data_IF_308281304221
#
_entry.id   IF_308281304221
#
_cell.length_a   1.000
_cell.length_b   1.000
_cell.length_c   1.000
_cell.angle_alpha   90.00
_cell.angle_beta   90.00
_cell.angle_gamma   90.00
#
_symmetry.space_group_name_H-M   'P 1'
#
loop_
_entity.id
_entity.type
_entity.pdbx_description
1 polymer ?
#
# COMPACT_ATOMS: atom_id res chain seq x y z
N UNK A 1 4.97 22.05 -11.33
CA UNK A 1 5.63 21.54 -9.77
C UNK A 1 5.36 20.26 -9.79
N UNK A 2 6.38 19.24 -10.30
CA UNK A 2 6.02 17.40 -10.26
C UNK A 2 7.32 16.96 -10.28
N UNK A 3 8.68 17.63 -10.70
CA UNK A 3 10.04 17.06 -10.83
C UNK A 3 10.68 16.41 -10.19
N UNK A 4 10.49 16.27 -8.94
CA UNK A 4 11.02 16.42 -7.55
C UNK A 4 10.33 15.15 -6.33
N UNK A 5 9.22 14.93 -6.86
CA UNK A 5 8.27 13.87 -5.90
C UNK A 5 8.73 12.15 -6.42
N UNK A 6 8.69 11.47 -4.92
CA UNK A 6 9.03 10.34 -5.38
C UNK A 6 8.02 9.47 -5.83
N UNK A 7 8.62 8.71 -7.01
CA UNK A 7 7.53 7.57 -7.91
C UNK A 7 7.71 6.77 -7.20
N UNK A 8 6.27 6.13 -7.07
CA UNK A 8 5.98 4.75 -6.57
C UNK A 8 5.39 3.80 -8.03
N UNK A 9 6.20 2.70 -8.39
CA UNK A 9 6.11 1.66 -9.05
C UNK A 9 4.71 0.70 -8.42
N UNK A 10 3.66 0.89 -9.10
CA UNK A 10 2.71 0.30 -8.32
C UNK A 10 2.21 -0.91 -9.35
N UNK A 11 1.82 -2.49 -8.82
CA UNK A 11 1.92 -3.83 -9.46
C UNK A 11 2.34 -4.44 -9.07
N UNK A 12 1.96 -5.61 -9.08
CA UNK A 12 2.31 -7.32 -8.77
C UNK A 12 3.87 -7.95 -8.88
N UNK A 13 4.92 -7.30 -8.33
CA UNK A 13 5.74 -7.47 -8.60
C UNK A 13 6.54 -8.92 -7.68
N UNK A 14 6.26 -9.69 -9.25
CA UNK A 14 6.04 -11.31 -8.27
C UNK A 14 7.98 -12.22 -7.85
N UNK A 15 8.31 -11.26 -8.67
CA UNK A 15 9.60 -11.66 -8.28
C UNK A 15 10.94 -10.67 -7.78
N UNK A 16 12.04 -10.56 -7.18
CA UNK A 16 13.02 -9.41 -7.45
C UNK A 16 13.59 -8.75 -8.50
N UNK A 17 13.40 -9.74 -9.45
CA UNK A 17 14.20 -9.03 -11.19
C UNK A 17 13.16 -7.92 -11.20
N UNK A 18 11.74 -8.36 -11.28
CA UNK A 18 11.00 -7.38 -11.34
C UNK A 18 10.97 -5.87 -10.83
N UNK A 19 11.28 -6.06 -9.11
CA UNK A 19 11.41 -4.83 -8.55
C UNK A 19 12.84 -4.52 -9.02
N UNK A 20 13.49 -4.81 -9.19
CA UNK A 20 14.62 -4.41 -10.16
C UNK A 20 14.66 -3.63 -11.42
N UNK A 21 14.08 -4.25 -12.38
CA UNK A 21 13.12 -3.43 -13.31
C UNK A 21 12.82 -2.23 -13.36
N UNK A 22 11.55 -2.08 -12.06
CA UNK A 22 10.88 -1.08 -11.94
C UNK A 22 11.99 0.02 -11.25
N UNK A 23 12.77 -0.19 -10.48
CA UNK A 23 14.18 1.07 -10.25
C UNK A 23 15.31 1.25 -11.06
N UNK A 24 15.61 0.50 -11.82
CA UNK A 24 16.06 0.54 -13.28
C UNK A 24 15.29 1.33 -14.46
N UNK A 25 13.89 1.25 -14.19
CA UNK A 25 12.80 2.13 -15.44
C UNK A 25 12.41 3.52 -14.19
N UNK A 26 13.52 3.59 -12.96
CA UNK A 26 13.78 5.14 -12.60
C UNK A 26 12.79 5.16 -11.59
N UNK A 27 11.80 4.07 -10.93
CA UNK A 27 10.93 4.08 -9.60
C UNK A 27 12.00 4.91 -8.65
N UNK A 28 11.64 5.37 -7.62
CA UNK A 28 12.28 5.50 -6.34
C UNK A 28 11.26 4.51 -5.38
N UNK A 29 10.13 4.02 -5.29
CA UNK A 29 9.71 3.35 -4.85
C UNK A 29 8.89 2.09 -5.52
N UNK A 30 8.96 0.90 -4.30
CA UNK A 30 8.43 -0.01 -5.53
C UNK A 30 7.38 -0.70 -4.39
N UNK A 31 6.04 -0.96 -5.12
CA UNK A 31 4.67 -2.17 -4.41
C UNK A 31 5.03 -3.26 -4.53
N UNK A 32 5.08 -3.65 -3.58
CA UNK A 32 5.39 -5.35 -3.61
C UNK A 32 3.91 -6.39 -2.74
N UNK A 33 3.56 -7.14 -3.20
CA UNK A 33 2.01 -7.91 -2.78
C UNK A 33 2.70 -9.30 -1.86
N UNK A 34 2.04 -9.27 -0.90
CA UNK A 34 2.41 -10.95 -0.32
C UNK A 34 4.02 -11.72 0.10
N UNK A 35 5.10 -10.53 -0.07
CA UNK A 35 6.03 -10.78 0.33
C UNK A 35 7.02 -9.66 0.18
N UNK A 36 8.23 -10.22 1.11
CA UNK A 36 9.24 -8.56 1.07
C UNK A 36 10.20 -9.66 0.21
N UNK A 37 10.90 -8.42 -0.34
CA UNK A 37 11.51 -8.48 -1.76
C UNK A 37 13.21 -8.58 -0.76
N UNK A 38 13.96 -9.37 -1.36
CA UNK A 38 15.91 -8.67 -1.14
C UNK A 38 16.31 -7.82 -1.52
N UNK A 39 15.81 -7.79 -2.95
CA UNK A 39 16.60 -6.19 -3.73
C UNK A 39 16.13 -4.94 -2.97
N UNK A 40 16.66 -4.21 -2.60
CA UNK A 40 16.19 -2.66 -1.94
C UNK A 40 14.66 -2.81 -1.36
N UNK A 41 14.97 -3.54 -0.71
CA UNK A 41 13.89 -4.22 0.28
C UNK A 41 13.29 -3.05 1.46
N UNK A 42 14.39 -1.96 1.51
CA UNK A 42 14.02 -0.17 2.55
C UNK A 42 13.21 0.49 1.92
N UNK A 43 13.41 0.03 0.45
CA UNK A 43 12.60 1.15 -0.58
C UNK A 43 11.32 0.42 -0.85
N UNK A 44 10.96 -0.90 -0.72
CA UNK A 44 9.90 -1.08 -0.98
C UNK A 44 8.76 -0.34 -0.06
N UNK A 45 7.76 -1.03 -0.30
CA UNK A 45 6.06 -0.67 0.19
C UNK A 45 5.71 -2.11 0.12
N UNK A 46 5.72 -2.90 1.62
CA UNK A 46 5.24 -3.81 1.14
C UNK A 46 3.15 -4.10 1.26
N UNK A 47 2.49 -4.68 0.75
CA UNK A 47 0.60 -5.31 0.95
C UNK A 47 0.89 -6.51 1.07
N UNK A 48 0.64 -6.78 2.13
CA UNK A 48 0.45 -8.53 2.60
C UNK A 48 -1.32 -8.55 2.56
N UNK A 49 -1.45 -9.75 1.92
CA UNK A 49 -3.00 -9.96 2.11
C UNK A 49 -3.61 -10.15 3.34
N UNK A 50 -2.97 -10.10 4.41
CA UNK A 50 -4.01 -10.47 5.91
C UNK A 50 -2.80 -9.73 6.88
N UNK A 51 -3.54 -9.93 8.02
CA UNK A 51 -3.09 -9.11 9.17
C UNK A 51 -2.12 -9.91 9.76
N UNK A 52 -1.96 -11.45 9.52
CA UNK A 52 -1.29 -11.80 10.32
C UNK A 52 0.38 -11.69 9.49
N UNK A 53 0.22 -11.78 7.76
CA UNK A 53 1.46 -11.28 7.19
C UNK A 53 1.63 -9.89 7.48
N UNK A 54 1.11 -9.23 7.57
CA UNK A 54 1.06 -7.91 8.24
C UNK A 54 1.97 -7.99 9.38
N UNK A 55 1.81 -8.89 10.23
CA UNK A 55 2.72 -8.80 11.66
C UNK A 55 4.11 -9.19 11.29
N UNK A 56 4.52 -10.29 10.18
CA UNK A 56 5.29 -10.56 10.18
C UNK A 56 6.43 -9.52 9.00
N UNK A 57 6.16 -8.61 8.83
CA UNK A 57 6.95 -7.63 8.47
C UNK A 57 7.80 -6.54 8.99
N UNK A 58 9.05 -6.39 8.97
CA UNK A 58 9.55 -6.19 10.54
C UNK A 58 9.26 -4.86 10.40
N UNK A 59 9.48 -3.91 11.71
CA UNK A 59 9.38 -2.17 12.33
C UNK A 59 10.03 -1.51 11.39
N UNK A 60 11.17 -1.91 10.70
CA UNK A 60 11.67 -0.62 10.24
C UNK A 60 10.91 -0.57 8.38
N UNK A 61 10.14 -1.37 8.21
CA UNK A 61 9.78 -1.32 6.85
C UNK A 61 8.25 -0.58 6.89
N UNK A 62 7.75 -0.06 5.50
CA UNK A 62 6.96 0.60 5.21
C UNK A 62 5.56 -0.51 4.66
N UNK A 63 3.92 -0.48 5.12
CA UNK A 63 3.01 -1.46 4.99
C UNK A 63 2.53 -0.31 4.27
N UNK A 64 1.47 -1.18 2.99
CA UNK A 64 -0.06 -0.44 2.41
C UNK A 64 -1.09 -1.81 2.83
N UNK A 65 -1.70 -1.25 3.75
CA UNK A 65 -2.86 -1.91 3.91
C UNK A 65 -4.27 -1.59 2.81
N UNK A 66 -4.56 -3.00 2.48
CA UNK A 66 -5.45 -2.37 0.95
C UNK A 66 -6.62 -3.37 1.46
N UNK A 67 -7.51 -2.16 1.33
CA UNK A 67 -8.97 -2.61 1.77
C UNK A 67 -9.16 -4.21 0.76
N UNK A 68 -9.20 -4.10 -0.39
CA UNK A 68 -9.49 -5.22 -1.16
C UNK A 68 -8.28 -6.14 -1.73
N UNK A 69 -9.15 -7.38 -1.19
CA UNK A 69 -8.28 -8.44 -1.41
C UNK A 69 -7.87 -8.70 -2.93
N UNK A 70 -6.70 -8.53 -3.76
CA UNK A 70 -6.01 -8.79 -4.72
C UNK A 70 -6.32 -9.96 -5.12
N UNK A 71 -7.04 -11.31 -4.29
CA UNK A 71 -6.68 -12.16 -4.58
C UNK A 71 -8.06 -12.41 -5.27
N UNK A 72 -9.00 -11.69 -4.97
CA UNK A 72 -9.98 -11.86 -5.65
C UNK A 72 -10.90 -11.03 -6.84
N UNK A 73 -10.01 -9.99 -7.28
CA UNK A 73 -9.65 -9.24 -8.36
C UNK A 73 -11.09 -9.09 -9.23
N UNK A 74 -11.00 -10.73 -9.62
CA UNK A 74 -12.83 -10.69 -10.77
C UNK A 74 -13.69 -11.31 -9.92
N UNK A 75 -13.90 -11.06 -8.68
CA UNK A 75 -15.28 -10.65 -8.11
C UNK A 75 -15.70 -9.54 -7.70
N UNK A 76 -17.20 -9.39 -7.62
CA UNK A 76 -17.59 -7.95 -6.92
C UNK A 76 -17.24 -7.56 -5.86
N UNK A 77 -17.59 -8.94 -4.97
CA UNK A 77 -16.96 -9.07 -3.43
C UNK A 77 -15.56 -9.14 -3.33
N UNK A 78 -14.36 -7.98 -3.31
CA UNK A 78 -13.36 -8.59 -3.36
C UNK A 78 -12.52 -7.81 -1.91
N UNK A 79 -13.60 -7.22 -0.92
CA UNK A 79 -12.28 -6.81 0.38
C UNK A 79 -12.02 -7.65 1.27
N UNK A 80 -11.37 -7.08 2.12
CA UNK A 80 -10.71 -8.23 3.06
C UNK A 80 -12.07 -8.61 4.10
N UNK A 81 -11.94 -9.55 4.75
CA UNK A 81 -12.50 -10.11 5.85
C UNK A 81 -11.94 -8.73 7.08
N UNK A 82 -10.85 -8.48 6.94
CA UNK A 82 -9.96 -8.26 8.18
C UNK A 82 -10.05 -6.67 8.20
N UNK A 83 -10.25 -5.90 9.16
CA UNK A 83 -10.63 -4.47 10.13
C UNK A 83 -9.05 -3.42 9.15
N UNK A 84 -8.99 -2.08 8.80
CA UNK A 84 -8.43 -1.53 9.17
C UNK A 84 -8.17 -1.45 10.63
N UNK A 85 -8.90 -1.14 11.77
CA UNK A 85 -8.33 -1.13 13.08
C UNK A 85 -7.67 -2.56 13.54
N UNK A 86 -7.86 -3.80 13.27
CA UNK A 86 -7.65 -4.95 13.17
C UNK A 86 -5.60 -4.66 12.48
N UNK A 87 -5.58 -4.50 11.13
CA UNK A 87 -4.35 -4.10 10.90
C UNK A 87 -3.54 -3.24 11.72
N UNK A 88 -4.15 -2.35 11.88
CA UNK A 88 -3.55 -0.72 12.76
C UNK A 88 -2.95 -1.51 13.85
N UNK A 89 -3.72 -2.05 14.78
CA UNK A 89 -3.26 -2.74 15.73
C UNK A 89 -2.16 -4.09 16.14
N UNK A 90 -2.42 -4.44 14.83
CA UNK A 90 -1.37 -5.83 14.37
C UNK A 90 0.01 -4.81 14.12
N UNK A 91 -0.15 -3.68 13.37
CA UNK A 91 1.38 -3.32 13.10
C UNK A 91 1.65 -1.75 13.97
N UNK A 92 0.77 -1.87 14.93
CA UNK A 92 1.34 -0.85 16.15
C UNK A 92 1.59 0.45 15.56
N UNK A 93 2.60 1.38 16.21
CA UNK A 93 3.03 2.39 16.00
C UNK A 93 3.57 2.65 14.62
N UNK A 94 3.82 1.86 14.12
CA UNK A 94 4.69 1.50 12.49
C UNK A 94 4.64 2.19 11.20
N UNK A 95 4.74 2.55 10.12
CA UNK A 95 4.23 3.43 9.12
C UNK A 95 3.59 2.37 8.30
N UNK A 96 1.90 3.00 7.91
CA UNK A 96 1.19 1.99 7.48
C UNK A 96 0.35 3.24 6.86
N UNK A 97 0.22 2.88 5.46
CA UNK A 97 -0.47 3.19 4.91
C UNK A 97 -1.98 2.82 4.20
N UNK A 98 -3.46 3.47 3.91
CA UNK A 98 -4.51 3.21 3.83
C UNK A 98 -4.07 3.01 2.22
N UNK A 99 -4.81 2.05 2.10
CA UNK A 99 -5.47 2.07 0.33
C UNK A 99 -6.84 1.76 -0.06
N UNK A 100 -7.29 1.81 -1.57
CA UNK A 100 -8.66 1.23 -1.69
C UNK A 100 -9.55 2.02 -1.04
N UNK A 101 -10.80 2.37 -1.61
CA UNK A 101 -12.54 2.69 -1.19
C UNK A 101 -12.40 4.10 -0.75
N UNK A 102 -11.31 4.81 -0.22
CA UNK A 102 -11.34 6.08 -0.03
C UNK A 102 -11.79 7.27 -1.61
N UNK A 103 -13.32 7.89 -0.89
CA UNK A 103 -13.53 8.95 -1.96
C UNK A 103 -13.15 10.39 -1.45
N UNK A 104 -13.32 10.63 0.12
CA UNK A 104 -13.40 12.07 0.44
C UNK A 104 -11.99 11.97 1.87
N UNK A 105 -11.68 12.93 2.29
CA UNK A 105 -11.08 12.87 3.32
C UNK A 105 -11.49 12.28 4.79
N UNK A 106 -12.93 12.19 4.88
CA UNK A 106 -13.51 11.38 6.03
C UNK A 106 -13.35 10.07 5.85
N UNK A 107 -13.25 9.66 5.05
CA UNK A 107 -12.44 7.79 4.78
C UNK A 107 -11.24 8.18 5.52
N UNK A 108 -10.39 8.81 5.72
CA UNK A 108 -9.72 8.26 6.14
C UNK A 108 -9.10 7.89 7.69
N UNK A 109 -8.89 6.47 8.18
CA UNK A 109 -9.02 5.96 9.34
C UNK A 109 -7.94 6.85 10.29
N UNK A 110 -8.29 6.56 11.48
CA UNK A 110 -7.05 7.36 12.82
C UNK A 110 -6.18 6.64 12.74
N UNK A 111 -4.89 6.71 12.63
CA UNK A 111 -3.23 6.03 12.92
C UNK A 111 -2.67 5.99 11.29
N UNK A 112 -3.72 6.16 10.34
CA UNK A 112 -3.09 6.08 8.97
C UNK A 112 -2.03 6.83 8.39
N UNK A 113 -0.75 6.70 8.44
CA UNK A 113 0.54 7.53 8.20
C UNK A 113 0.58 8.19 6.87
N UNK A 114 -0.39 7.68 5.90
CA UNK A 114 -0.25 7.57 4.58
C UNK A 114 -1.85 7.39 4.00
N UNK A 115 -2.00 7.95 2.88
CA UNK A 115 -3.39 7.30 2.30
C UNK A 115 -2.62 6.95 0.55
N UNK A 116 -3.28 6.06 0.48
CA UNK A 116 -3.54 5.92 -1.74
C UNK A 116 -4.58 5.85 -2.47
N UNK A 117 -4.84 6.94 -3.07
CA UNK A 117 -5.81 7.34 -3.92
C UNK A 117 -5.33 6.96 -4.91
N UNK A 118 -6.30 6.68 -5.77
CA UNK A 118 -6.47 6.06 -7.17
C UNK A 118 -7.87 6.88 -8.27
N UNK A 119 -8.93 6.18 -8.60
CA UNK A 119 -9.74 6.10 -9.21
C UNK A 119 -10.60 7.11 -8.39
N UNK A 120 -10.37 7.78 -7.46
CA UNK A 120 -11.47 8.70 -6.83
C UNK A 120 -10.48 9.91 -6.89
N UNK A 121 -9.50 10.00 -7.28
CA UNK A 121 -8.61 11.48 -6.78
C UNK A 121 -8.81 12.80 -7.20
N UNK A 122 -9.81 13.08 -7.93
CA UNK A 122 -10.21 14.29 -8.65
C UNK A 122 -11.07 14.45 -7.29
N UNK A 123 -11.92 13.38 -7.26
CA UNK A 123 -13.25 13.88 -5.78
C UNK A 123 -12.73 13.85 -4.40
N UNK A 124 -11.43 13.13 -3.85
CA UNK A 124 -10.55 13.25 -3.28
C UNK A 124 -9.74 14.72 -2.73
N UNK A 125 -9.03 15.18 -4.03
CA UNK A 125 -8.72 16.49 -3.76
C UNK A 125 -9.58 17.25 -3.93
N UNK A 126 -10.67 17.18 -4.13
CA UNK A 126 -11.32 18.37 -4.04
C UNK A 126 -12.37 18.47 -2.27
N UNK A 127 -12.46 17.26 -1.80
CA UNK A 127 -12.62 17.04 -0.46
C UNK A 127 -11.98 17.64 0.59
N UNK A 128 -10.52 18.15 0.28
CA UNK A 128 -9.34 18.59 0.89
C UNK A 128 -9.84 20.46 1.32
N UNK A 129 -10.92 20.86 0.76
CA UNK A 129 -11.09 22.29 0.29
C UNK A 129 -12.12 22.83 1.60
#
# INVERSE_FOLDING_TARGET
>A
MAENQPILAKGIHASDDEVKAAFDAGATHVLVVGRIPEYCSMSCLIEPYTVEELRRIPAAYRAVWNDRDLRLLYQPENSKTETWEQARAAFGRNWLCQASNLRTIADIKPGASAVLVGTRLIGFVQSLR
#
